data_IF_461139686357
#
_entry.id   IF_461139686357
#
_cell.length_a   1.000
_cell.length_b   1.000
_cell.length_c   1.000
_cell.angle_alpha   90.00
_cell.angle_beta   90.00
_cell.angle_gamma   90.00
#
_symmetry.space_group_name_H-M   'P 1'
#
loop_
_entity.id
_entity.type
_entity.pdbx_description
1 polymer ?
#
# COMPACT_ATOMS: atom_id res chain seq x y z
N UNK A 1 -71.96 2.83 -33.34
CA UNK A 1 -71.01 3.05 -32.35
C UNK A 1 -69.61 2.05 -32.06
N UNK A 2 -68.50 2.45 -32.69
CA UNK A 2 -67.23 1.93 -32.41
C UNK A 2 -66.43 2.46 -31.35
N UNK A 3 -66.32 2.10 -29.96
CA UNK A 3 -65.36 2.62 -29.30
C UNK A 3 -64.21 2.15 -29.36
N UNK A 4 -63.30 2.81 -29.72
CA UNK A 4 -61.58 3.56 -29.70
C UNK A 4 -61.26 2.86 -28.45
N UNK A 5 -60.55 1.65 -28.05
CA UNK A 5 -59.64 1.42 -27.15
C UNK A 5 -58.44 2.57 -27.49
N UNK A 6 -58.34 3.31 -26.79
CA UNK A 6 -56.94 4.09 -26.62
C UNK A 6 -56.08 2.80 -25.84
N UNK A 7 -55.36 2.43 -26.05
CA UNK A 7 -53.65 1.50 -25.69
C UNK A 7 -53.29 2.49 -24.80
N UNK A 8 -53.48 2.81 -23.55
CA UNK A 8 -52.15 3.82 -22.87
C UNK A 8 -50.94 2.80 -22.97
N UNK A 9 -50.16 3.71 -23.84
CA UNK A 9 -48.88 2.77 -24.00
C UNK A 9 -48.83 3.69 -23.01
N UNK A 10 -48.45 3.11 -21.10
CA UNK A 10 -47.26 3.39 -20.49
C UNK A 10 -46.07 3.55 -21.15
N UNK A 11 -45.20 4.76 -21.48
CA UNK A 11 -44.56 4.71 -21.41
C UNK A 11 -43.27 4.23 -20.33
N UNK A 12 -42.77 3.58 -19.77
CA UNK A 12 -42.06 3.61 -18.68
C UNK A 12 -40.60 3.94 -19.45
N UNK A 13 -40.60 5.71 -18.88
CA UNK A 13 -39.50 6.20 -19.04
C UNK A 13 -38.11 5.93 -18.14
N UNK A 14 -37.24 4.63 -18.84
CA UNK A 14 -36.06 4.31 -17.65
C UNK A 14 -35.67 5.11 -17.11
N UNK A 15 -35.07 5.22 -15.89
CA UNK A 15 -34.48 5.97 -14.87
C UNK A 15 -33.24 5.91 -15.38
N UNK A 16 -32.41 7.30 -15.80
CA UNK A 16 -31.56 7.42 -16.31
C UNK A 16 -30.02 6.10 -14.72
N UNK A 17 -29.51 5.99 -15.63
CA UNK A 17 -28.22 5.18 -14.61
C UNK A 17 -27.55 6.66 -13.83
N UNK A 18 -27.39 7.35 -14.40
CA UNK A 18 -26.19 8.78 -13.37
C UNK A 18 -27.96 9.12 -11.86
N UNK A 19 -28.94 8.74 -12.17
CA UNK A 19 -29.99 8.82 -11.16
C UNK A 19 -29.99 7.94 -10.25
N UNK A 20 -29.71 6.62 -11.18
CA UNK A 20 -29.68 5.36 -9.95
C UNK A 20 -28.25 5.45 -9.08
N UNK A 21 -27.17 6.12 -9.98
CA UNK A 21 -26.14 5.81 -9.14
C UNK A 21 -25.54 7.20 -8.63
N UNK A 22 -26.24 8.29 -8.10
CA UNK A 22 -25.78 9.47 -7.62
C UNK A 22 -24.78 9.81 -6.79
N UNK A 23 -23.96 10.57 -7.20
CA UNK A 23 -22.44 10.75 -6.21
C UNK A 23 -22.73 10.56 -4.75
N UNK A 24 -23.79 11.34 -4.12
CA UNK A 24 -23.72 10.89 -2.50
C UNK A 24 -23.51 9.60 -2.30
N UNK A 25 -24.52 8.57 -2.69
CA UNK A 25 -25.01 7.39 -2.95
C UNK A 25 -23.70 6.63 -3.20
N UNK A 26 -22.91 7.03 -3.95
CA UNK A 26 -21.66 6.42 -4.38
C UNK A 26 -20.89 6.27 -3.44
N UNK A 27 -20.65 7.78 -3.08
CA UNK A 27 -19.44 7.99 -1.92
C UNK A 27 -19.86 7.54 -0.11
N UNK A 28 -21.38 7.72 -0.26
CA UNK A 28 -21.80 6.82 1.01
C UNK A 28 -21.23 4.91 1.31
N UNK A 29 -22.01 4.77 0.21
CA UNK A 29 -21.28 3.39 -0.42
C UNK A 29 -19.47 3.01 -0.24
N UNK A 30 -18.71 3.86 -0.56
CA UNK A 30 -17.54 3.53 -0.65
C UNK A 30 -17.13 3.58 1.20
N UNK A 31 -17.47 5.04 1.69
CA UNK A 31 -17.60 4.73 3.26
C UNK A 31 -17.43 3.64 4.18
N UNK A 32 -19.00 3.41 3.71
CA UNK A 32 -19.57 2.45 4.12
C UNK A 32 -19.23 0.60 4.30
N UNK A 33 -18.23 0.71 2.89
CA UNK A 33 -18.37 -0.47 2.60
C UNK A 33 -16.70 -0.80 3.65
N UNK A 34 -16.58 -2.14 4.19
CA UNK A 34 -15.24 -2.57 4.93
C UNK A 34 -14.53 -3.47 4.06
N UNK A 35 -13.43 -2.74 3.81
CA UNK A 35 -12.23 -3.44 3.23
C UNK A 35 -11.74 -4.36 3.98
N UNK A 36 -10.95 -5.13 3.42
CA UNK A 36 -10.05 -5.68 4.07
C UNK A 36 -8.50 -4.99 4.61
N UNK A 37 -8.08 -4.78 5.65
CA UNK A 37 -7.10 -4.52 6.16
C UNK A 37 -5.77 -4.70 5.36
N UNK A 38 -4.79 -4.07 5.02
CA UNK A 38 -3.54 -4.03 4.51
C UNK A 38 -2.50 -4.11 5.38
N UNK A 39 -1.55 -4.80 5.36
CA UNK A 39 -0.24 -4.67 6.65
C UNK A 39 -0.01 -3.09 6.76
N UNK A 40 0.44 -2.77 5.16
CA UNK A 40 1.03 -1.07 5.26
C UNK A 40 0.39 -0.47 5.87
N UNK A 41 -1.63 -0.54 5.80
CA UNK A 41 -2.21 0.54 6.69
C UNK A 41 -2.18 0.65 8.16
N UNK A 42 -1.00 -0.21 8.86
CA UNK A 42 -0.94 -0.37 9.95
C UNK A 42 0.49 0.34 10.44
N UNK A 43 1.18 0.37 9.41
CA UNK A 43 2.89 0.80 8.98
C UNK A 43 3.12 2.17 8.76
N UNK A 44 1.91 2.33 7.80
CA UNK A 44 2.01 3.95 7.25
C UNK A 44 0.72 4.02 7.44
N UNK A 45 -0.08 4.44 8.36
CA UNK A 45 -1.32 5.22 8.09
C UNK A 45 -1.85 5.88 7.68
N UNK A 46 -3.03 6.11 6.83
CA UNK A 46 -3.60 7.21 6.09
C UNK A 46 -3.64 8.62 6.76
N UNK A 47 -3.29 9.64 6.29
CA UNK A 47 -3.54 11.16 6.33
C UNK A 47 -3.96 11.94 5.32
N UNK A 48 -4.94 12.90 5.18
CA UNK A 48 -5.06 13.73 4.46
C UNK A 48 -4.47 15.19 4.37
N UNK A 49 -4.31 15.33 3.29
CA UNK A 49 -3.08 16.31 3.11
C UNK A 49 -3.86 17.78 1.85
N UNK A 50 -3.60 18.98 2.54
CA UNK A 50 -4.23 19.98 1.42
C UNK A 50 -3.59 20.02 0.10
N UNK A 51 -2.00 19.69 -0.03
CA UNK A 51 -1.09 19.95 -0.50
C UNK A 51 -0.90 18.49 -1.58
N UNK A 52 -0.29 18.80 -2.99
CA UNK A 52 0.35 17.87 -3.75
C UNK A 52 1.62 16.97 -3.20
N UNK A 53 2.41 18.23 -2.49
CA UNK A 53 3.59 17.98 -2.14
C UNK A 53 3.65 18.07 -0.76
N UNK A 54 4.88 17.29 -0.08
CA UNK A 54 5.16 17.16 1.25
C UNK A 54 6.83 17.09 1.19
N UNK A 55 7.54 17.36 2.34
CA UNK A 55 8.61 17.54 2.80
C UNK A 55 8.64 16.10 2.83
N UNK A 56 9.70 15.44 2.46
CA UNK A 56 10.56 13.77 3.37
C UNK A 56 11.55 14.83 4.02
N UNK A 57 11.39 14.33 5.39
CA UNK A 57 12.81 14.64 6.24
C UNK A 57 13.69 13.08 6.32
N UNK A 58 15.07 13.27 6.02
CA UNK A 58 15.98 12.36 6.11
C UNK A 58 17.24 12.65 7.06
N UNK A 59 17.52 11.44 7.84
CA UNK A 59 18.94 11.42 8.12
C UNK A 59 18.32 12.44 9.87
N UNK A 60 17.37 11.94 10.71
CA UNK A 60 17.57 12.23 11.93
C UNK A 60 17.53 11.00 12.68
N UNK A 61 18.95 10.51 13.67
CA UNK A 61 19.59 10.27 14.19
C UNK A 61 18.53 10.46 15.07
N UNK A 62 17.77 9.34 16.32
CA UNK A 62 17.56 8.88 17.73
C UNK A 62 18.54 9.33 18.53
N UNK A 63 19.54 9.16 18.70
CA UNK A 63 20.77 9.24 19.02
C UNK A 63 20.77 10.75 19.73
N UNK A 64 20.50 11.21 21.29
CA UNK A 64 21.17 12.17 21.71
C UNK A 64 22.25 12.83 21.64
N UNK A 65 22.15 14.23 20.80
CA UNK A 65 23.65 14.66 20.69
C UNK A 65 23.38 15.03 22.25
N UNK A 66 24.92 14.78 22.88
CA UNK A 66 25.59 15.09 23.68
C UNK A 66 25.73 17.00 24.17
N UNK A 67 25.44 17.25 24.58
CA UNK A 67 26.16 18.76 25.11
C UNK A 67 27.00 18.88 25.54
N UNK A 68 27.77 19.66 25.10
CA UNK A 68 29.24 20.00 25.81
C UNK A 68 29.18 21.16 27.04
N UNK A 69 30.26 20.51 27.54
CA UNK A 69 30.28 21.70 28.79
C UNK A 69 31.05 22.66 28.78
N UNK A 70 30.47 23.59 29.30
CA UNK A 70 30.99 24.89 29.40
C UNK A 70 31.30 25.50 30.52
N UNK A 71 32.43 26.32 30.77
CA UNK A 71 32.79 26.71 31.91
C UNK A 71 32.58 28.06 32.28
N UNK A 72 31.83 28.59 33.62
CA UNK A 72 31.05 29.72 33.71
C UNK A 72 31.69 31.17 33.02
N UNK A 73 30.62 31.94 32.51
CA UNK A 73 30.94 33.12 31.97
C UNK A 73 30.89 32.74 30.01
N UNK A 74 31.41 31.95 29.95
CA UNK A 74 31.37 31.27 28.68
C UNK A 74 30.27 31.50 27.78
N UNK A 75 30.62 31.27 26.12
CA UNK A 75 29.54 31.58 25.16
C UNK A 75 29.11 30.05 25.09
N UNK A 76 27.47 30.25 24.38
CA UNK A 76 27.34 28.64 24.25
C UNK A 76 27.70 27.80 22.57
N UNK A 77 27.95 26.78 22.40
CA UNK A 77 28.45 26.34 21.25
C UNK A 77 27.11 26.42 20.29
N UNK A 78 26.99 26.79 19.08
CA UNK A 78 25.30 26.77 18.11
C UNK A 78 25.50 25.26 17.68
N UNK A 79 24.75 24.38 17.75
CA UNK A 79 24.74 23.03 17.40
C UNK A 79 24.13 22.95 15.98
N UNK A 80 24.32 22.19 15.21
CA UNK A 80 23.59 22.23 13.75
C UNK A 80 22.18 20.89 14.20
N UNK A 81 21.41 20.82 12.80
CA UNK A 81 20.33 20.12 12.86
C UNK A 81 20.92 19.28 11.76
N UNK A 82 20.95 18.04 12.31
CA UNK A 82 20.86 16.36 10.87
C UNK A 82 19.45 16.27 10.68
N UNK A 83 19.92 16.30 9.39
CA UNK A 83 18.63 15.76 8.34
C UNK A 83 18.67 16.51 7.32
N UNK A 84 18.73 15.72 6.20
CA UNK A 84 17.90 16.39 4.70
C UNK A 84 16.28 16.31 4.62
N UNK A 85 16.40 17.57 4.03
CA UNK A 85 14.90 17.75 3.33
C UNK A 85 14.35 17.37 1.77
N UNK A 86 13.83 17.04 1.33
CA UNK A 86 13.66 16.48 0.02
C UNK A 86 12.14 16.95 -0.23
N UNK A 87 11.19 17.34 -0.89
CA UNK A 87 10.44 17.69 -1.12
C UNK A 87 9.61 16.69 -2.58
N UNK A 88 8.51 16.02 -1.94
CA UNK A 88 8.45 14.80 -2.74
C UNK A 88 6.62 15.45 -3.43
N UNK A 89 6.43 15.10 -4.88
CA UNK A 89 5.26 15.13 -4.86
C UNK A 89 3.96 13.80 -5.14
N UNK A 90 2.93 14.06 -4.72
CA UNK A 90 2.01 12.86 -4.77
C UNK A 90 1.89 12.63 -6.21
N UNK A 91 1.75 10.65 -6.00
CA UNK A 91 1.18 10.57 -7.32
C UNK A 91 -0.40 10.20 -7.90
N UNK A 92 -1.02 10.57 -9.00
CA UNK A 92 -2.34 10.39 -9.17
C UNK A 92 -2.41 8.48 -9.41
N UNK A 93 -3.47 7.99 -8.89
CA UNK A 93 -3.40 6.68 -8.93
C UNK A 93 -5.08 6.87 -9.45
N UNK A 94 -5.52 6.28 -10.41
CA UNK A 94 -6.77 6.01 -11.13
C UNK A 94 -6.89 4.74 -12.42
N UNK A 95 -8.28 4.20 -11.68
CA UNK A 95 -8.44 3.20 -12.76
C UNK A 95 -10.04 2.99 -13.01
N UNK A 96 -10.43 3.13 -14.56
CA UNK A 96 -11.89 2.94 -14.46
C UNK A 96 -12.45 1.95 -15.26
N UNK A 97 -13.38 1.36 -15.11
CA UNK A 97 -14.40 0.05 -15.83
C UNK A 97 -15.61 1.14 -16.64
N UNK A 98 -15.78 0.45 -18.09
CA UNK A 98 -16.86 0.43 -18.98
C UNK A 98 -17.62 -0.32 -18.61
N UNK A 99 -19.18 0.63 -18.16
CA UNK A 99 -20.50 -0.63 -18.62
C UNK A 99 -20.72 -0.37 -20.18
N UNK A 100 -20.80 -1.13 -21.06
CA UNK A 100 -21.33 -1.46 -22.50
C UNK A 100 -22.42 -1.17 -22.71
N UNK A 101 -22.86 -0.98 -23.74
CA UNK A 101 -24.23 -0.24 -23.80
C UNK A 101 -25.25 -1.32 -23.98
N UNK A 102 -25.06 -2.67 -24.01
CA UNK A 102 -26.32 -3.23 -23.82
C UNK A 102 -26.09 -3.62 -22.33
N UNK A 103 -25.43 -3.28 -21.26
CA UNK A 103 -25.75 -3.55 -20.11
C UNK A 103 -26.68 -2.05 -19.80
N UNK A 104 -26.36 -1.09 -20.67
CA UNK A 104 -26.83 0.39 -20.10
C UNK A 104 -28.05 0.16 -20.65
N UNK A 105 -28.81 -0.40 -21.60
CA UNK A 105 -30.14 -0.79 -22.02
C UNK A 105 -30.63 -1.84 -21.73
N UNK A 106 -30.07 -2.96 -20.69
CA UNK A 106 -30.63 -3.24 -19.37
C UNK A 106 -30.75 -3.07 -18.31
N UNK A 107 -30.05 -2.12 -17.56
CA UNK A 107 -30.53 -1.29 -16.31
C UNK A 107 -31.45 -0.21 -16.13
N UNK A 108 -31.36 0.48 -17.60
CA UNK A 108 -32.29 1.35 -17.62
C UNK A 108 -33.68 1.12 -18.54
N UNK A 109 -33.87 -0.29 -19.04
CA UNK A 109 -35.50 -0.57 -19.62
C UNK A 109 -34.86 -2.10 -18.94
N UNK A 110 -35.54 -2.44 -17.68
CA UNK A 110 -35.12 -3.85 -17.35
C UNK A 110 -36.36 -4.43 -17.53
N UNK A 111 -36.74 -5.46 -18.11
CA UNK A 111 -37.55 -6.65 -17.69
C UNK A 111 -38.30 -7.20 -16.27
N UNK A 112 -37.16 -7.20 -15.18
CA UNK A 112 -38.12 -7.48 -14.44
C UNK A 112 -37.13 -6.27 -13.48
N UNK A 113 -37.66 -6.33 -12.03
CA UNK A 113 -37.12 -5.86 -10.99
C UNK A 113 -36.10 -6.68 -10.63
N UNK A 114 -35.84 -7.74 -10.46
CA UNK A 114 -34.87 -8.76 -10.43
C UNK A 114 -33.35 -8.73 -10.95
N UNK A 115 -33.73 -8.40 -12.36
CA UNK A 115 -32.93 -8.21 -13.19
C UNK A 115 -32.09 -6.82 -12.77
N UNK A 116 -32.61 -5.77 -12.71
CA UNK A 116 -32.38 -4.35 -12.44
C UNK A 116 -31.36 -4.38 -10.89
N UNK A 117 -31.83 -5.04 -9.97
CA UNK A 117 -31.04 -4.94 -9.12
C UNK A 117 -30.06 -5.88 -9.36
N UNK A 118 -29.79 -6.98 -9.83
CA UNK A 118 -28.66 -7.98 -10.53
C UNK A 118 -28.07 -6.82 -10.85
N UNK A 119 -28.46 -6.14 -11.86
CA UNK A 119 -27.22 -5.26 -12.69
C UNK A 119 -26.71 -4.08 -12.16
N UNK A 120 -27.97 -3.32 -10.77
CA UNK A 120 -26.89 -2.54 -10.00
C UNK A 120 -26.34 -3.15 -9.06
N UNK A 121 -26.30 -3.93 -8.56
CA UNK A 121 -25.01 -4.94 -7.94
C UNK A 121 -23.76 -5.18 -8.62
N UNK A 122 -23.83 -5.00 -9.81
CA UNK A 122 -22.69 -5.36 -10.76
C UNK A 122 -21.99 -4.02 -10.63
N UNK A 123 -22.87 -3.07 -10.88
CA UNK A 123 -21.81 -1.78 -10.71
C UNK A 123 -21.24 -1.21 -9.32
N UNK A 124 -22.03 -1.55 -8.35
CA UNK A 124 -21.25 -1.73 -7.05
C UNK A 124 -20.13 -2.46 -7.06
N UNK A 125 -20.23 -4.16 -6.94
CA UNK A 125 -18.81 -4.44 -7.75
C UNK A 125 -17.80 -3.98 -8.19
N UNK A 126 -18.39 -3.34 -9.14
CA UNK A 126 -17.07 -2.77 -9.97
C UNK A 126 -16.42 -1.43 -9.36
N UNK A 127 -17.29 -0.83 -8.39
CA UNK A 127 -16.86 0.05 -7.68
C UNK A 127 -15.90 -0.53 -6.56
N UNK A 128 -15.97 -1.45 -5.97
CA UNK A 128 -14.91 -2.44 -4.82
C UNK A 128 -14.03 -3.00 -5.23
N UNK A 129 -14.17 -3.72 -6.67
CA UNK A 129 -13.22 -3.63 -7.32
C UNK A 129 -11.74 -2.81 -7.80
N UNK A 130 -12.59 -1.81 -8.45
CA UNK A 130 -11.83 -0.21 -8.45
C UNK A 130 -11.07 0.38 -7.45
N UNK A 131 -11.62 0.15 -6.03
CA UNK A 131 -11.24 0.74 -5.07
C UNK A 131 -10.11 -0.15 -4.30
N UNK A 132 -10.62 -1.28 -4.50
CA UNK A 132 -9.44 -2.28 -4.01
C UNK A 132 -8.38 -2.18 -4.78
N UNK A 133 -8.44 -1.95 -6.17
CA UNK A 133 -7.05 -1.70 -6.96
C UNK A 133 -6.77 -0.38 -6.86
N UNK A 134 -7.03 0.57 -6.31
CA UNK A 134 -6.24 1.84 -5.81
C UNK A 134 -5.77 1.54 -4.23
N UNK A 135 -6.19 0.48 -3.27
CA UNK A 135 -6.17 0.66 -2.31
C UNK A 135 -4.50 -0.40 -2.92
N UNK A 136 -4.65 -1.21 -3.43
CA UNK A 136 -3.76 -2.48 -3.84
C UNK A 136 -2.27 -1.52 -4.42
N UNK A 137 -2.63 -0.88 -5.15
CA UNK A 137 -1.23 0.23 -5.61
C UNK A 137 -0.57 0.70 -4.76
N UNK A 138 -1.25 1.29 -3.68
CA UNK A 138 -0.49 1.89 -2.54
C UNK A 138 0.25 1.23 -1.29
N UNK A 139 -0.40 -0.26 -1.35
CA UNK A 139 0.13 -1.22 -0.18
C UNK A 139 1.54 -1.49 -0.94
N UNK A 140 1.46 -2.06 -2.45
CA UNK A 140 2.85 -2.19 -3.35
C UNK A 140 3.47 -0.96 -3.11
N UNK A 141 3.52 0.32 -3.09
CA UNK A 141 4.58 1.46 -2.84
C UNK A 141 5.06 1.14 -1.27
N UNK A 142 3.94 1.15 -0.62
CA UNK A 142 4.80 1.17 0.99
C UNK A 142 5.26 -0.30 0.74
N UNK A 143 4.74 -1.25 0.88
CA UNK A 143 5.63 -2.72 0.93
C UNK A 143 7.50 -2.27 0.36
N UNK A 144 7.05 -1.83 -0.99
CA UNK A 144 8.28 -1.41 -2.07
C UNK A 144 9.34 -0.60 -1.50
N UNK A 145 8.78 0.72 -0.66
CA UNK A 145 9.45 1.35 0.13
C UNK A 145 10.04 0.96 0.97
N UNK A 146 9.19 0.23 2.05
CA UNK A 146 9.91 -0.75 3.03
C UNK A 146 11.00 -1.96 2.93
N UNK A 147 10.62 -2.60 1.77
CA UNK A 147 12.01 -3.87 1.71
C UNK A 147 12.51 -3.06 0.49
N UNK A 148 12.99 -2.32 0.10
CA UNK A 148 13.90 -1.27 -0.59
C UNK A 148 14.65 0.24 -0.29
N UNK A 149 13.80 0.27 0.37
CA UNK A 149 14.11 2.42 0.75
C UNK A 149 14.16 3.03 -0.55
N UNK A 150 12.92 2.71 -1.86
CA UNK A 150 12.93 3.55 -3.18
C UNK A 150 11.28 2.73 -3.44
N UNK A 151 10.50 3.94 -4.12
CA UNK A 151 9.60 3.19 -5.17
C UNK A 151 9.95 3.32 -6.80
N UNK A 152 9.91 2.62 -7.21
CA UNK A 152 9.97 2.99 -8.96
C UNK A 152 9.10 2.46 -9.56
N UNK A 153 8.31 3.27 -10.24
CA UNK A 153 6.92 3.23 -11.16
C UNK A 153 6.85 3.77 -12.81
N UNK A 154 7.54 2.18 -13.16
CA UNK A 154 7.65 2.83 -15.08
C UNK A 154 6.51 2.55 -15.70
N UNK A 155 5.40 3.07 -15.37
CA UNK A 155 3.90 3.22 -16.12
C UNK A 155 3.12 4.64 -16.80
N UNK A 156 2.81 4.16 -18.32
CA UNK A 156 1.97 5.28 -19.09
C UNK A 156 2.46 6.49 -18.98
N UNK A 157 4.01 6.07 -19.43
CA UNK A 157 5.04 7.36 -19.83
C UNK A 157 5.26 8.56 -18.74
N UNK A 158 4.60 7.44 -16.81
CA UNK A 158 5.57 7.96 -16.13
C UNK A 158 6.60 7.55 -15.38
N UNK A 159 7.71 8.00 -15.07
CA UNK A 159 8.62 7.20 -14.03
C UNK A 159 8.72 7.77 -12.80
N UNK A 160 8.24 7.36 -12.37
CA UNK A 160 8.21 7.93 -10.53
C UNK A 160 9.50 7.25 -9.99
N UNK A 161 10.20 7.96 -9.57
CA UNK A 161 11.78 7.52 -8.73
C UNK A 161 12.00 7.74 -7.82
N UNK A 162 11.59 7.59 -6.41
CA UNK A 162 11.19 8.03 -5.10
C UNK A 162 12.81 7.26 -4.21
N UNK A 163 13.38 8.17 -3.72
CA UNK A 163 14.68 7.37 -3.18
C UNK A 163 14.46 7.94 -1.54
N UNK A 164 13.92 7.23 -0.83
CA UNK A 164 13.92 7.76 0.93
C UNK A 164 15.31 7.77 1.46
N UNK A 165 16.65 7.46 0.66
CA UNK A 165 18.00 7.73 1.38
C UNK A 165 18.06 6.93 2.72
N UNK A 166 18.24 5.93 2.69
CA UNK A 166 18.17 4.68 3.80
C UNK A 166 19.56 4.81 4.18
N UNK A 167 20.15 5.17 5.18
CA UNK A 167 21.80 5.06 5.23
C UNK A 167 22.35 3.92 4.65
N UNK A 168 23.18 4.12 3.96
CA UNK A 168 24.30 2.68 3.42
C UNK A 168 24.32 1.62 4.44
N UNK A 169 25.00 2.32 5.54
CA UNK A 169 25.17 0.69 6.52
C UNK A 169 23.74 0.51 7.05
N UNK A 170 22.75 0.91 6.61
CA UNK A 170 21.44 0.05 6.98
C UNK A 170 20.79 -0.61 6.26
N UNK A 171 21.73 -1.14 5.29
CA UNK A 171 21.11 -2.05 3.71
C UNK A 171 22.59 -3.08 3.58
N UNK A 172 22.00 -4.03 3.46
CA UNK A 172 23.26 -5.39 2.86
C UNK A 172 22.75 -6.18 1.95
N UNK A 173 23.34 -6.45 0.85
CA UNK A 173 22.93 -7.74 0.01
C UNK A 173 24.04 -8.51 0.06
N UNK A 174 23.22 -10.06 0.56
CA UNK A 174 24.28 -11.02 0.61
C UNK A 174 24.53 -11.77 -0.90
N UNK A 175 26.16 -12.09 -0.95
CA UNK A 175 26.28 -12.75 -2.02
C UNK A 175 26.82 -14.00 -1.97
N UNK A 176 26.77 -15.06 -2.85
CA UNK A 176 27.34 -16.34 -2.83
C UNK A 176 27.21 -16.96 -1.85
N UNK A 177 28.30 -17.49 -1.41
CA UNK A 177 28.66 -18.42 0.16
C UNK A 177 27.71 -17.59 1.35
N UNK A 178 27.62 -16.33 1.05
CA UNK A 178 26.93 -15.87 2.72
C UNK A 178 25.38 -15.84 2.52
N UNK A 179 25.26 -16.17 1.23
CA UNK A 179 23.38 -15.92 1.07
C UNK A 179 23.16 -17.23 2.33
N UNK A 180 21.88 -17.23 3.07
CA UNK A 180 21.23 -18.13 3.88
C UNK A 180 20.67 -19.46 3.24
N UNK A 181 20.83 -19.58 1.96
CA UNK A 181 20.08 -20.55 1.15
C UNK A 181 21.63 -21.77 1.28
N UNK A 182 22.91 -20.82 1.47
CA UNK A 182 24.30 -22.24 1.24
C UNK A 182 24.81 -22.11 2.72
N UNK A 183 24.87 -23.65 2.99
CA UNK A 183 24.96 -24.19 4.52
C UNK A 183 25.63 -23.88 5.20
N UNK A 184 26.94 -23.24 4.68
CA UNK A 184 28.00 -22.35 5.01
C UNK A 184 27.97 -21.51 5.41
N UNK A 185 26.83 -20.31 5.41
CA UNK A 185 26.51 -19.27 5.61
C UNK A 185 26.27 -19.03 7.48
N UNK A 186 26.23 -17.82 8.00
CA UNK A 186 25.46 -18.04 9.20
C UNK A 186 25.16 -16.93 9.28
N UNK A 187 23.35 -17.22 9.21
CA UNK A 187 22.57 -16.13 9.63
C UNK A 187 21.82 -15.73 11.10
N UNK A 188 22.42 -16.07 11.98
CA UNK A 188 22.82 -15.43 13.34
C UNK A 188 24.09 -14.29 13.58
N UNK A 189 24.69 -14.76 13.19
CA UNK A 189 25.90 -13.14 12.60
C UNK A 189 25.28 -12.71 12.05
N UNK A 190 24.37 -12.78 11.00
CA UNK A 190 24.28 -11.64 10.48
C UNK A 190 23.18 -10.60 10.84
N UNK A 191 22.30 -11.55 11.75
CA UNK A 191 21.05 -10.64 12.47
C UNK A 191 22.13 -10.20 13.25
N UNK A 192 23.19 -10.41 13.97
CA UNK A 192 23.96 -9.76 15.17
C UNK A 192 24.49 -8.20 14.72
N UNK A 193 25.73 -8.54 13.76
CA UNK A 193 26.00 -7.73 12.72
C UNK A 193 24.57 -6.31 12.38
N UNK A 194 23.65 -6.75 11.78
CA UNK A 194 22.78 -6.22 11.46
C UNK A 194 22.10 -5.39 12.85
N UNK A 195 21.75 -5.97 13.68
CA UNK A 195 21.07 -5.29 14.90
C UNK A 195 21.97 -4.27 15.91
N UNK A 196 23.23 -4.76 15.43
CA UNK A 196 24.60 -3.76 16.23
C UNK A 196 24.87 -2.92 15.20
N UNK A 197 24.29 -2.53 13.63
CA UNK A 197 24.52 -1.59 12.63
C UNK A 197 23.24 -0.58 13.11
N UNK A 198 22.43 -0.67 14.02
CA UNK A 198 21.03 0.32 13.77
C UNK A 198 21.12 1.48 14.93
N UNK A 199 21.01 2.22 15.72
CA UNK A 199 20.63 3.17 16.41
C UNK A 199 19.99 2.76 17.68
N UNK A 200 18.64 1.85 17.40
CA UNK A 200 17.84 1.52 17.97
C UNK A 200 17.66 0.10 18.04
N UNK A 201 17.54 -0.73 18.94
CA UNK A 201 17.42 -2.15 19.02
C UNK A 201 16.40 -2.91 18.02
N UNK A 202 16.33 -3.58 16.73
CA UNK A 202 14.49 -3.67 16.61
C UNK A 202 14.27 -4.76 17.23
N UNK A 203 12.68 -4.49 17.64
CA UNK A 203 11.75 -4.88 17.59
C UNK A 203 10.93 -5.94 17.04
N UNK A 204 11.50 -6.17 15.37
CA UNK A 204 10.15 -6.49 14.27
C UNK A 204 10.89 -6.73 13.43
N UNK A 205 10.55 -8.26 12.79
CA UNK A 205 11.23 -8.24 11.64
C UNK A 205 10.03 -8.63 10.18
N UNK A 206 10.00 -8.25 9.28
CA UNK A 206 9.15 -8.69 8.37
C UNK A 206 9.75 -9.44 7.26
N UNK A 207 9.30 -10.37 6.21
CA UNK A 207 10.07 -11.06 5.15
C UNK A 207 9.00 -11.95 4.51
N UNK A 208 9.42 -12.28 3.37
CA UNK A 208 9.04 -12.92 2.99
C UNK A 208 8.74 -14.47 3.39
N UNK A 209 7.75 -15.73 3.07
CA UNK A 209 7.86 -17.01 3.08
C UNK A 209 8.97 -17.73 2.54
N UNK A 210 9.82 -17.32 1.44
CA UNK A 210 11.19 -17.98 1.00
C UNK A 210 12.14 -17.62 2.10
N UNK A 211 12.36 -16.78 2.10
CA UNK A 211 13.44 -16.25 3.22
C UNK A 211 13.09 -16.50 4.23
N UNK A 212 12.08 -16.60 5.03
CA UNK A 212 11.72 -17.68 6.28
C UNK A 212 11.98 -18.86 6.19
N UNK A 213 11.34 -19.17 5.15
CA UNK A 213 11.96 -21.08 4.79
C UNK A 213 13.50 -21.48 4.82
N UNK A 214 14.38 -20.83 4.03
CA UNK A 214 15.68 -20.45 3.85
C UNK A 214 16.45 -20.33 5.39
N UNK A 215 15.83 -19.57 6.49
CA UNK A 215 16.52 -19.15 8.13
C UNK A 215 15.68 -20.55 8.73
N UNK A 216 14.72 -21.06 8.38
CA UNK A 216 14.09 -21.70 9.43
C UNK A 216 14.84 -23.30 9.00
N UNK A 217 14.86 -23.63 7.68
CA UNK A 217 15.88 -25.01 7.27
C UNK A 217 17.43 -24.83 7.35
N UNK A 218 17.59 -23.45 7.63
CA UNK A 218 19.26 -23.69 8.07
C UNK A 218 19.79 -24.24 9.05
N UNK A 219 21.20 -25.21 8.78
CA UNK A 219 21.84 -25.72 9.33
C UNK A 219 22.02 -25.75 10.70
N UNK A 220 22.61 -24.27 10.99
CA UNK A 220 22.69 -23.47 11.87
C UNK A 220 21.93 -23.36 12.94
N UNK A 221 20.69 -22.92 12.42
CA UNK A 221 19.26 -22.42 13.32
C UNK A 221 18.94 -23.42 13.21
N UNK A 222 18.70 -24.36 12.94
CA UNK A 222 18.32 -25.51 13.80
C UNK A 222 19.32 -26.53 14.50
N UNK A 223 20.74 -26.16 14.41
CA UNK A 223 21.58 -26.75 15.49
C UNK A 223 21.60 -25.74 16.68
N UNK A 224 21.41 -24.57 16.83
CA UNK A 224 20.93 -23.68 17.76
C UNK A 224 19.57 -23.33 18.37
N UNK A 225 18.79 -23.94 17.73
CA UNK A 225 17.20 -24.51 18.56
C UNK A 225 17.03 -25.68 19.10
N UNK A 226 17.44 -26.87 18.28
CA UNK A 226 17.46 -28.59 19.00
C UNK A 226 18.52 -28.83 19.28
N UNK A 227 19.96 -28.52 19.08
CA UNK A 227 20.73 -29.02 19.38
C UNK A 227 21.76 -29.43 17.77
N UNK A 228 23.07 -29.72 17.72
CA UNK A 228 24.04 -30.15 16.16
C UNK A 228 23.14 -31.37 16.06
N UNK A 229 23.66 -31.89 14.76
CA UNK A 229 22.50 -32.96 14.33
C UNK A 229 21.61 -33.71 14.56
N UNK A 230 20.51 -32.43 14.72
CA UNK A 230 19.28 -32.84 15.32
C UNK A 230 18.27 -33.00 13.57
N UNK A 231 17.43 -33.86 13.42
CA UNK A 231 16.60 -33.93 12.45
C UNK A 231 15.18 -33.49 12.25
N UNK A 232 15.14 -32.59 13.39
CA UNK A 232 13.78 -31.74 13.66
C UNK A 232 13.81 -30.69 12.85
N UNK A 233 12.01 -30.42 12.04
CA UNK A 233 12.07 -29.17 11.44
C UNK A 233 11.23 -27.70 12.75
N UNK A 234 12.31 -26.64 12.19
CA UNK A 234 11.63 -25.37 13.05
C UNK A 234 10.31 -25.28 12.54
N UNK A 235 9.66 -25.51 13.56
CA UNK A 235 8.25 -24.64 13.47
C UNK A 235 8.11 -23.10 13.46
N UNK A 236 6.98 -22.63 13.22
CA UNK A 236 7.19 -20.92 13.67
C UNK A 236 7.41 -20.61 15.02
N UNK A 237 6.55 -21.62 15.73
CA UNK A 237 6.45 -21.30 17.21
C UNK A 237 7.81 -21.51 18.07
N UNK A 238 8.70 -22.50 17.35
CA UNK A 238 10.27 -22.70 17.63
C UNK A 238 11.24 -21.59 17.18
N UNK A 239 11.07 -21.02 16.23
CA UNK A 239 11.83 -19.71 15.96
C UNK A 239 10.95 -18.57 16.52
N UNK A 240 10.17 -17.98 16.95
CA UNK A 240 9.32 -17.25 17.35
C UNK A 240 9.82 -16.94 18.71
N UNK A 241 10.06 -18.37 19.46
CA UNK A 241 10.76 -18.84 21.24
C UNK A 241 11.97 -18.18 21.42
N UNK A 242 12.76 -18.64 20.39
CA UNK A 242 14.19 -18.81 19.81
C UNK A 242 14.42 -17.20 20.19
N UNK A 243 13.83 -16.58 19.03
CA UNK A 243 14.20 -15.44 18.30
C UNK A 243 14.08 -14.11 19.98
N UNK A 244 12.69 -14.73 20.56
CA UNK A 244 12.41 -13.61 21.58
C UNK A 244 13.44 -14.03 22.93
N UNK A 245 13.74 -15.36 23.03
CA UNK A 245 14.91 -15.67 23.95
C UNK A 245 15.72 -15.32 24.05
N UNK A 246 16.36 -14.66 23.05
CA UNK A 246 17.81 -14.39 22.44
C UNK A 246 17.70 -13.24 22.27
N UNK A 247 16.58 -12.22 22.36
CA UNK A 247 16.62 -10.72 22.10
C UNK A 247 16.57 -10.16 20.53
N UNK A 248 16.65 -11.24 19.53
CA UNK A 248 16.21 -11.07 17.75
C UNK A 248 15.16 -10.05 17.99
N UNK A 249 14.52 -10.10 17.00
CA UNK A 249 13.73 -8.69 16.48
C UNK A 249 12.43 -9.74 16.34
N UNK A 250 11.15 -9.77 16.24
CA UNK A 250 10.28 -11.01 16.19
C UNK A 250 9.94 -11.07 14.60
N UNK A 251 9.98 -12.54 14.21
CA UNK A 251 9.62 -12.40 12.51
C UNK A 251 8.55 -12.50 11.89
N UNK A 252 7.44 -12.45 11.39
CA UNK A 252 6.67 -12.12 10.00
C UNK A 252 6.83 -12.45 8.90
N UNK A 253 6.16 -13.19 8.55
CA UNK A 253 5.96 -12.79 7.21
C UNK A 253 4.89 -12.29 6.14
N UNK A 254 5.00 -11.77 5.23
CA UNK A 254 3.77 -10.96 4.39
C UNK A 254 4.42 -11.76 2.90
N UNK A 255 3.00 -12.22 2.60
CA UNK A 255 2.90 -13.18 1.32
C UNK A 255 2.06 -12.70 0.96
N UNK A 256 1.06 -11.61 0.96
CA UNK A 256 -0.55 -11.13 -0.09
C UNK A 256 -0.27 -10.91 -1.09
N UNK A 257 -1.16 -10.66 -2.07
CA UNK A 257 -0.46 -10.35 -3.79
C UNK A 257 -2.05 -9.57 -4.38
N UNK A 258 -1.23 -9.44 -5.71
CA UNK A 258 -2.00 -8.56 -6.40
C UNK A 258 -2.34 -8.68 -7.78
N UNK A 259 -2.47 -8.07 -8.50
CA UNK A 259 -2.44 -8.87 -9.92
C UNK A 259 -2.17 -7.03 -10.79
N UNK A 260 -1.61 -7.14 -11.92
CA UNK A 260 -1.34 -5.82 -12.62
C UNK A 260 -1.85 -6.53 -13.89
N UNK A 261 -2.66 -5.71 -14.52
CA UNK A 261 -3.01 -6.18 -16.14
C UNK A 261 -1.61 -5.17 -16.69
N UNK A 262 -1.74 -5.96 -17.92
CA UNK A 262 -0.59 -5.27 -18.61
C UNK A 262 -1.38 -4.91 -19.69
N UNK A 263 -0.38 -4.29 -20.68
CA UNK A 263 -0.89 -2.95 -22.29
C UNK A 263 -1.67 -4.17 -22.98
N UNK A 264 -0.94 -5.56 -23.21
CA UNK A 264 -1.80 -6.84 -23.90
C UNK A 264 -3.03 -7.41 -23.20
N UNK A 265 -3.35 -6.65 -22.25
CA UNK A 265 -4.77 -7.03 -21.53
C UNK A 265 -4.43 -8.21 -20.37
N UNK A 266 -3.18 -8.96 -20.49
CA UNK A 266 -3.18 -9.98 -19.76
C UNK A 266 -2.55 -9.75 -18.13
N UNK A 267 -3.13 -10.51 -17.53
CA UNK A 267 -3.02 -9.93 -16.26
C UNK A 267 -1.90 -11.07 -15.29
N UNK A 268 -0.85 -9.98 -14.66
CA UNK A 268 0.32 -11.08 -14.08
C UNK A 268 0.11 -10.39 -12.37
N UNK A 269 0.02 -12.31 -11.70
CA UNK A 269 0.05 -11.76 -10.00
C UNK A 269 1.47 -11.34 -9.68
N UNK A 270 2.23 -10.30 -8.60
CA UNK A 270 3.32 -9.95 -8.13
C UNK A 270 2.65 -10.05 -6.70
N UNK A 271 3.49 -10.43 -5.98
CA UNK A 271 3.33 -9.92 -4.67
C UNK A 271 3.93 -8.90 -3.78
N UNK A 272 3.28 -7.63 -2.50
CA UNK A 272 3.24 -6.91 -2.57
C UNK A 272 5.19 -6.91 -1.89
N UNK A 273 4.69 -7.50 -0.93
CA UNK A 273 6.63 -7.86 -0.38
C UNK A 273 7.49 -8.74 -1.21
N UNK A 274 8.92 -7.94 -1.55
CA UNK A 274 9.69 -8.93 -2.34
C UNK A 274 10.07 -10.30 -1.62
N UNK A 275 10.60 -11.14 -2.63
CA UNK A 275 10.60 -12.68 -2.46
C UNK A 275 11.88 -12.50 -1.46
N UNK A 276 12.86 -11.98 -1.57
CA UNK A 276 13.64 -11.92 -1.25
C UNK A 276 14.83 -10.81 -0.18
N UNK A 277 13.82 -10.21 0.47
CA UNK A 277 13.88 -9.23 1.02
C UNK A 277 13.53 -9.03 2.70
N UNK A 278 14.66 -8.97 3.53
CA UNK A 278 14.48 -9.01 5.08
C UNK A 278 14.34 -7.75 5.62
N UNK A 279 13.18 -6.92 6.46
CA UNK A 279 13.56 -5.71 7.07
C UNK A 279 12.93 -5.90 8.45
N UNK A 280 14.41 -5.56 9.42
CA UNK A 280 13.89 -4.79 10.65
C UNK A 280 13.69 -3.77 10.89
N UNK A 281 13.13 -3.37 11.81
CA UNK A 281 12.61 -2.25 12.81
C UNK A 281 11.89 -2.31 13.75
N UNK A 282 11.86 -0.97 14.37
CA UNK A 282 11.81 -0.29 15.64
C UNK A 282 10.20 -0.72 16.52
N UNK A 283 9.44 0.40 15.35
CA UNK A 283 8.22 0.82 16.29
C UNK A 283 7.22 0.30 15.24
N UNK A 284 6.01 0.11 15.47
CA UNK A 284 4.47 -0.03 14.81
C UNK A 284 4.22 0.93 13.38
N UNK A 285 4.69 2.47 14.08
CA UNK A 285 4.38 3.33 12.99
C UNK A 285 5.74 3.58 12.01
N UNK A 286 5.92 3.39 10.95
CA UNK A 286 7.28 3.67 10.22
C UNK A 286 7.08 5.42 9.61
N UNK A 287 5.74 5.46 8.98
CA UNK A 287 5.69 6.98 8.51
C UNK A 287 4.12 6.79 8.22
N UNK A 288 3.66 7.66 7.32
CA UNK A 288 2.29 7.95 6.85
C UNK A 288 1.74 8.04 5.49
N UNK A 289 0.82 7.83 4.58
CA UNK A 289 0.69 7.64 3.84
C UNK A 289 -0.54 8.99 3.59
N UNK A 290 0.07 9.66 2.62
CA UNK A 290 -0.51 10.97 2.46
C UNK A 290 -1.10 11.10 1.34
N UNK A 291 -2.78 11.32 1.35
CA UNK A 291 -3.80 11.91 0.59
C UNK A 291 -3.69 13.09 0.31
N UNK A 292 -3.58 13.25 -1.00
CA UNK A 292 -3.88 14.70 -1.13
C UNK A 292 -5.31 14.82 -2.23
N UNK A 293 -5.33 16.53 -2.36
CA UNK A 293 -6.85 16.33 -3.26
C UNK A 293 -6.40 15.53 -4.89
N UNK A 294 -7.62 15.41 -5.48
CA UNK A 294 -8.05 15.08 -6.96
C UNK A 294 -8.65 15.88 -7.52
N UNK A 295 -8.41 16.28 -8.89
CA UNK A 295 -8.92 17.21 -9.45
C UNK A 295 -10.82 16.84 -9.41
N UNK A 296 -11.45 15.53 -9.20
CA UNK A 296 -13.08 15.21 -9.06
C UNK A 296 -13.24 15.79 -8.03
N UNK A 297 -12.29 15.66 -6.78
CA UNK A 297 -12.65 16.20 -5.52
C UNK A 297 -12.70 17.42 -5.19
N UNK A 298 -11.89 17.97 -6.07
CA UNK A 298 -11.89 19.77 -6.17
C UNK A 298 -13.10 20.28 -7.05
N UNK A 299 -13.62 19.36 -7.84
CA UNK A 299 -15.06 19.49 -8.47
C UNK A 299 -16.37 19.68 -7.45
N UNK A 300 -16.08 18.50 -7.10
CA UNK A 300 -17.37 17.62 -6.00
C UNK A 300 -17.37 18.90 -4.88
N UNK A 301 -16.42 19.46 -4.06
CA UNK A 301 -16.35 20.20 -3.26
C UNK A 301 -17.43 21.55 -3.70
N UNK A 302 -17.31 21.89 -4.98
CA UNK A 302 -18.04 23.19 -5.12
C UNK A 302 -19.74 22.67 -5.84
N UNK A 303 -20.21 21.63 -6.00
CA UNK A 303 -21.20 21.21 -5.99
C UNK A 303 -21.77 20.94 -4.70
N UNK A 304 -22.74 22.25 -4.49
CA UNK A 304 -23.45 21.70 -3.38
C UNK A 304 -24.34 21.04 -2.98
N UNK A 305 -25.01 19.99 -4.10
CA UNK A 305 -25.56 18.98 -3.71
C UNK A 305 -24.70 17.56 -3.21
N UNK A 306 -23.62 17.69 -3.39
CA UNK A 306 -22.51 16.61 -2.38
C UNK A 306 -22.21 17.03 -1.04
N UNK A 307 -22.85 15.99 -0.41
CA UNK A 307 -21.80 16.17 1.03
C UNK A 307 -20.33 15.96 1.01
N UNK A 308 -19.70 16.69 1.35
CA UNK A 308 -18.08 16.87 1.00
C UNK A 308 -17.52 16.03 2.63
N UNK A 309 -18.38 15.96 3.51
CA UNK A 309 -18.20 15.22 4.68
C UNK A 309 -17.94 13.93 4.61
N UNK A 310 -18.30 13.31 3.18
CA UNK A 310 -17.77 11.60 2.82
C UNK A 310 -17.11 11.42 2.51
N UNK A 311 -16.40 12.08 1.66
CA UNK A 311 -15.16 12.13 0.88
C UNK A 311 -14.42 11.33 1.33
N UNK A 312 -13.94 10.25 1.16
CA UNK A 312 -12.70 9.26 1.68
C UNK A 312 -11.09 9.94 0.78
N UNK A 313 -10.26 8.66 1.30
CA UNK A 313 -9.04 9.27 0.59
C UNK A 313 -9.11 8.56 -0.42
N UNK A 314 -10.11 7.40 -0.90
CA UNK A 314 -9.93 7.08 -2.29
C UNK A 314 -11.72 7.46 -3.02
N UNK A 315 -11.55 8.33 -3.95
CA UNK A 315 -12.76 8.69 -4.37
C UNK A 315 -13.30 7.49 -5.75
N UNK A 316 -14.63 7.46 -5.41
CA UNK A 316 -15.01 6.88 -7.11
C UNK A 316 -16.37 7.34 -7.07
N UNK A 317 -16.50 7.44 -8.72
CA UNK A 317 -18.14 7.91 -9.07
C UNK A 317 -17.93 7.46 -10.41
N UNK A 318 -19.23 7.95 -10.95
CA UNK A 318 -20.28 6.84 -12.33
C UNK A 318 -20.60 8.14 -12.71
N UNK A 319 -20.54 8.13 -14.16
CA UNK A 319 -20.45 8.84 -15.05
C UNK A 319 -20.76 8.68 -16.27
N UNK A 320 -21.49 9.34 -17.08
CA UNK A 320 -21.92 8.58 -18.52
C UNK A 320 -20.82 9.65 -19.39
N UNK A 321 -20.86 8.93 -20.53
CA UNK A 321 -20.11 9.80 -21.55
C UNK A 321 -21.00 9.78 -22.73
N UNK A 322 -22.06 10.70 -23.54
CA UNK A 322 -22.71 10.65 -24.62
C UNK A 322 -22.03 10.76 -25.27
N UNK A 323 -21.23 10.82 -26.23
CA UNK A 323 -20.51 10.97 -27.00
C UNK A 323 -19.89 9.43 -27.80
N UNK A 324 -19.98 9.28 -29.01
CA UNK A 324 -19.63 7.64 -29.89
C UNK A 324 -18.15 7.41 -29.26
N UNK A 325 -18.35 6.41 -29.17
CA UNK A 325 -19.27 5.53 -28.05
C UNK A 325 -20.00 6.06 -27.25
N UNK A 326 -21.13 6.10 -27.05
CA UNK A 326 -21.90 5.74 -25.68
C UNK A 326 -21.56 4.95 -24.51
N UNK A 327 -21.27 5.41 -23.04
CA UNK A 327 -20.88 4.46 -22.08
C UNK A 327 -21.14 5.11 -20.56
N UNK A 328 -21.46 4.14 -19.94
CA UNK A 328 -21.16 4.99 -18.63
C UNK A 328 -19.76 4.34 -17.86
N UNK A 329 -19.67 5.20 -17.11
CA UNK A 329 -17.48 4.86 -16.75
C UNK A 329 -17.94 4.57 -15.07
N UNK A 330 -17.29 3.48 -14.58
CA UNK A 330 -17.11 3.26 -13.19
C UNK A 330 -15.77 3.96 -12.75
N UNK A 331 -15.77 4.87 -12.55
CA UNK A 331 -13.99 5.25 -11.90
C UNK A 331 -13.83 5.12 -10.51
N UNK A 332 -12.40 4.93 -10.19
CA UNK A 332 -11.92 5.02 -8.82
C UNK A 332 -10.45 6.14 -9.00
N UNK A 333 -10.55 7.20 -8.27
CA UNK A 333 -9.00 7.71 -8.15
C UNK A 333 -8.62 8.42 -6.56
N UNK A 334 -7.41 8.10 -6.73
CA UNK A 334 -6.29 9.03 -5.08
C UNK A 334 -5.29 9.42 -5.79
N UNK A 335 -4.94 10.58 -5.10
CA UNK A 335 -3.35 11.10 -5.06
C UNK A 335 -2.88 10.57 -3.66
N UNK A 336 -1.56 9.76 -4.22
CA UNK A 336 -1.52 9.33 -2.71
C UNK A 336 0.34 8.78 -2.87
N UNK A 337 0.73 9.17 -2.02
CA UNK A 337 2.21 8.53 -2.24
C UNK A 337 2.79 8.47 -0.58
N UNK A 338 3.10 7.35 -0.18
CA UNK A 338 3.98 7.10 1.44
C UNK A 338 5.05 7.88 1.38
N UNK A 339 5.10 8.42 3.06
CA UNK A 339 6.34 9.19 3.57
C UNK A 339 6.92 8.05 4.11
N UNK A 340 8.56 8.29 4.76
CA UNK A 340 8.99 7.33 5.79
C UNK A 340 9.53 8.17 6.25
N UNK A 341 8.92 8.45 7.72
CA UNK A 341 9.83 9.10 8.97
C UNK A 341 11.25 8.56 9.61
N UNK A 342 10.61 6.80 9.75
CA UNK A 342 11.92 6.22 9.85
C UNK A 342 12.55 5.38 9.27
N UNK A 343 13.07 6.23 7.90
CA UNK A 343 13.92 5.50 7.15
C UNK A 343 15.44 5.41 8.00
N UNK A 344 15.59 6.00 8.90
CA UNK A 344 17.08 5.65 9.40
C UNK A 344 16.72 4.12 10.75
N UNK A 345 15.61 3.93 10.92
CA UNK A 345 15.02 3.40 12.05
C UNK A 345 14.89 1.89 11.36
N UNK A 346 15.49 1.68 10.49
CA UNK A 346 14.70 0.41 9.00
C UNK A 346 16.26 -0.13 8.84
N UNK A 347 16.37 -1.52 9.48
CA UNK A 347 17.79 -2.00 8.32
C UNK A 347 17.25 -2.92 7.38
N UNK A 348 18.06 -2.87 6.02
CA UNK A 348 17.43 -3.49 4.61
C UNK A 348 17.86 -4.71 4.09
N UNK A 349 17.69 -5.98 4.33
CA UNK A 349 18.41 -7.13 3.94
C UNK A 349 18.16 -7.73 2.72
N UNK A 350 19.01 -8.27 1.98
CA UNK A 350 18.55 -8.95 0.75
C UNK A 350 19.80 -10.60 0.95
N UNK A 351 18.92 -11.49 1.90
CA UNK A 351 19.63 -12.48 2.77
C UNK A 351 19.86 -13.63 1.60
N UNK A 352 19.07 -13.79 0.31
CA UNK A 352 18.45 -14.70 -0.53
C UNK A 352 18.84 -14.15 -1.80
N UNK A 353 18.61 -14.48 -2.89
CA UNK A 353 18.92 -14.40 -4.11
C UNK A 353 17.40 -14.16 -5.16
#
# INVERSE_FOLDING_TARGET
MLTKKTMDLQLFAGTPITDLFTQNEVLNYVRDREYAPLLGETLFPERKTPSLTFDQINGGSRIPIAASVHDFDTETEIGSREGGKQELELSLIKRKLQLKEKDIIAIENPRTQAEQDYLIGRVYNDIDVLVAGVRARIEAMRMEMLATGKITVAENNLNLNVDYNIPSDHQEALTGTAMWTDPSSDPLKDLERWIDAMDVTPSKALTSRKVYRALASHPKIIAAIFGKDSGRVVSQGDLDAFMETHGYPVLRTYNEKYKVQEKNGKYTTKKYFPENRFVMFTDDTLGETLYGPTAEETRLTRDPSVDTSVIGNVLACVYDETKDPVGTWTKAVATALPSFAAADEVFQAQPIA
#
